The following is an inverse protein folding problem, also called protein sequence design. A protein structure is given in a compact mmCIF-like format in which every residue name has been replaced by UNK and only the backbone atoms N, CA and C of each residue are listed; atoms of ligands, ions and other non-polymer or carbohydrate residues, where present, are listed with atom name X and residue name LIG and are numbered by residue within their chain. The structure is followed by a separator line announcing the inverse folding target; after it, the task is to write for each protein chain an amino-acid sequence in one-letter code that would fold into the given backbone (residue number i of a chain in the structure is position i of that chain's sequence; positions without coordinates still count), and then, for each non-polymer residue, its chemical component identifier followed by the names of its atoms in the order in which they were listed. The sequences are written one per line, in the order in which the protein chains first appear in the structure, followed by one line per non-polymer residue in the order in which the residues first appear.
data_IF_875756377540
#
_entry.id   IF_875756377540
#
_cell.length_a   1.000
_cell.length_b   1.000
_cell.length_c   1.000
_cell.angle_alpha   90.00
_cell.angle_beta   90.00
_cell.angle_gamma   90.00
#
_symmetry.space_group_name_H-M   'P 1'
#
loop_
_entity.id
_entity.type
_entity.pdbx_description
1 polymer ?
#
# COMPACT_ATOMS: atom_id res chain seq x y z
N UNK A 1 -16.95 -16.38 -11.71
CA UNK A 1 -16.93 -17.67 -11.33
C UNK A 1 -17.12 -17.69 -10.19
N UNK A 2 -18.40 -18.34 -9.36
CA UNK A 2 -18.52 -18.32 -7.87
C UNK A 2 -17.87 -19.61 -7.18
N UNK A 3 -17.35 -19.47 -5.89
CA UNK A 3 -16.59 -20.31 -5.25
C UNK A 3 -17.43 -20.61 -3.83
N UNK A 4 -17.93 -21.61 -3.68
CA UNK A 4 -18.49 -22.27 -2.11
C UNK A 4 -17.05 -21.66 -1.45
N UNK A 5 -17.59 -20.90 -0.09
CA UNK A 5 -16.65 -20.45 1.07
C UNK A 5 -17.44 -21.41 2.50
N UNK A 6 -16.79 -21.94 3.07
CA UNK A 6 -17.06 -22.84 4.22
C UNK A 6 -16.77 -22.25 5.46
N UNK A 7 -16.75 -21.61 6.10
CA UNK A 7 -15.97 -21.37 7.48
C UNK A 7 -16.89 -21.42 9.18
N UNK A 8 -16.23 -21.91 10.05
CA UNK A 8 -17.03 -21.36 11.23
C UNK A 8 -16.66 -19.42 11.77
N UNK A 9 -17.62 -18.76 11.99
CA UNK A 9 -17.57 -17.34 12.22
C UNK A 9 -18.29 -17.62 13.82
N UNK A 10 -18.13 -16.35 14.59
CA UNK A 10 -18.28 -16.18 15.86
C UNK A 10 -20.04 -15.87 15.77
N UNK A 11 -20.73 -15.95 16.67
CA UNK A 11 -22.03 -15.79 16.74
C UNK A 11 -22.21 -14.50 16.55
N UNK A 12 -21.26 -13.36 17.27
CA UNK A 12 -21.71 -12.47 17.44
C UNK A 12 -21.15 -11.57 16.42
N UNK A 13 -20.33 -12.01 15.28
CA UNK A 13 -19.93 -11.47 13.99
C UNK A 13 -21.23 -11.93 12.97
N UNK A 14 -21.86 -13.32 13.15
CA UNK A 14 -22.68 -13.40 12.03
C UNK A 14 -23.77 -12.79 12.66
N UNK A 15 -24.20 -11.93 13.82
CA UNK A 15 -25.34 -11.22 13.74
C UNK A 15 -24.80 -9.43 13.29
N UNK A 16 -23.75 -9.38 13.31
CA UNK A 16 -23.45 -8.02 13.00
C UNK A 16 -23.44 -8.50 11.40
N UNK A 17 -23.11 -9.27 10.21
CA UNK A 17 -23.32 -9.77 9.12
C UNK A 17 -24.88 -9.61 8.63
N UNK A 18 -25.44 -10.08 9.54
CA UNK A 18 -27.10 -9.76 9.22
C UNK A 18 -27.78 -8.94 9.35
N UNK A 19 -27.70 -7.91 10.34
CA UNK A 19 -27.92 -6.56 10.52
C UNK A 19 -27.56 -5.61 9.46
N UNK A 20 -25.99 -5.60 9.15
CA UNK A 20 -25.26 -5.26 7.63
C UNK A 20 -26.31 -4.90 6.36
N UNK A 21 -26.34 -6.69 6.37
CA UNK A 21 -27.29 -7.01 5.34
C UNK A 21 -28.92 -6.56 5.28
N UNK A 22 -29.63 -6.18 6.47
CA UNK A 22 -30.88 -6.09 6.12
C UNK A 22 -30.64 -4.54 6.54
N UNK A 23 -30.13 -3.68 6.78
CA UNK A 23 -30.06 -2.16 7.02
C UNK A 23 -29.89 -1.66 5.71
N UNK A 24 -29.00 -2.51 5.19
CA UNK A 24 -28.14 -2.26 3.54
C UNK A 24 -29.08 -2.88 2.25
N UNK A 25 -29.60 -3.63 2.70
CA UNK A 25 -30.85 -4.02 1.93
C UNK A 25 -30.10 -5.19 0.85
N UNK A 26 -28.65 -5.84 1.04
CA UNK A 26 -28.46 -6.53 0.29
C UNK A 26 -28.05 -7.90 0.90
N UNK A 27 -27.71 -9.18 0.06
CA UNK A 27 -27.29 -9.95 0.44
C UNK A 27 -26.41 -10.36 1.25
N UNK A 28 -26.24 -10.92 2.21
CA UNK A 28 -25.06 -11.58 3.10
C UNK A 28 -23.57 -11.81 2.45
N UNK A 29 -23.95 -12.25 0.93
CA UNK A 29 -22.57 -12.73 -0.02
C UNK A 29 -22.00 -11.52 0.13
N UNK A 30 -22.63 -10.41 -0.58
CA UNK A 30 -22.39 -9.28 -1.06
C UNK A 30 -22.04 -8.33 0.04
N UNK A 31 -22.23 -8.62 1.31
CA UNK A 31 -21.89 -7.78 2.79
C UNK A 31 -20.22 -8.39 2.95
N UNK A 32 -19.65 -9.62 3.06
CA UNK A 32 -18.75 -10.19 2.89
C UNK A 32 -17.67 -9.92 1.48
N UNK A 33 -18.29 -9.89 0.38
CA UNK A 33 -17.12 -9.49 -0.34
C UNK A 33 -16.99 -7.99 -0.46
N UNK A 34 -17.82 -6.86 -0.41
CA UNK A 34 -17.69 -5.69 0.03
C UNK A 34 -16.31 -5.44 0.89
N UNK A 35 -17.08 -6.01 2.48
CA UNK A 35 -15.78 -5.76 2.95
C UNK A 35 -14.22 -6.52 3.40
N UNK A 36 -14.55 -7.40 2.25
CA UNK A 36 -12.77 -7.73 1.80
C UNK A 36 -12.07 -6.82 0.91
N UNK A 37 -13.70 -6.65 0.04
CA UNK A 37 -12.64 -5.31 -0.92
C UNK A 37 -12.05 -4.26 -0.53
N UNK A 38 -13.38 -3.65 0.97
CA UNK A 38 -12.65 -2.35 1.08
C UNK A 38 -11.23 -2.77 2.20
N UNK A 39 -11.39 -4.24 3.00
CA UNK A 39 -10.41 -4.28 3.68
C UNK A 39 -8.88 -4.55 3.01
N UNK A 40 -8.60 -4.64 1.76
CA UNK A 40 -7.32 -5.15 0.99
C UNK A 40 -7.22 -3.34 0.25
N UNK A 41 -8.15 -2.68 -0.12
CA UNK A 41 -8.13 -1.26 -0.53
C UNK A 41 -7.72 -0.70 1.11
N UNK A 42 -8.26 -0.70 1.86
CA UNK A 42 -7.57 0.08 3.61
C UNK A 42 -6.15 0.07 3.92
N UNK A 43 -5.78 -1.73 3.58
CA UNK A 43 -4.55 -2.19 3.57
C UNK A 43 -3.70 -2.16 2.40
N UNK A 44 -3.93 -2.03 1.55
CA UNK A 44 -2.87 -0.82 0.25
C UNK A 44 -3.30 0.28 0.14
N UNK A 45 -3.88 1.43 1.22
CA UNK A 45 -3.49 2.62 1.34
C UNK A 45 -2.55 2.30 2.93
N UNK A 46 -2.63 1.96 3.73
CA UNK A 46 -2.01 1.87 4.85
C UNK A 46 -0.28 1.16 4.61
N UNK A 47 -0.42 0.72 3.35
CA UNK A 47 0.57 -0.53 3.12
C UNK A 47 1.61 0.20 2.00
N UNK A 48 1.28 1.02 1.66
CA UNK A 48 1.83 2.86 0.70
C UNK A 48 2.67 3.53 2.10
N UNK A 49 3.66 2.74 2.27
CA UNK A 49 5.16 3.20 2.20
C UNK A 49 5.31 2.53 0.72
N UNK A 50 5.42 3.85 -0.31
CA UNK A 50 5.71 3.73 -1.61
C UNK A 50 7.22 3.63 -1.45
N UNK A 51 8.09 2.19 -1.66
CA UNK A 51 9.36 1.48 -0.84
C UNK A 51 9.87 2.18 -2.05
N UNK A 52 9.12 2.17 -3.71
CA UNK A 52 10.14 3.06 -4.62
C UNK A 52 10.81 4.31 -4.27
N UNK A 53 9.47 5.19 -3.78
CA UNK A 53 9.88 6.82 -3.05
C UNK A 53 10.89 6.75 -2.05
N UNK A 54 10.49 5.61 -1.14
CA UNK A 54 11.63 5.68 0.06
C UNK A 54 12.77 5.36 -0.28
N UNK A 55 13.16 4.44 -1.25
CA UNK A 55 14.38 4.04 -1.51
C UNK A 55 15.02 5.05 -3.07
N UNK A 56 13.99 5.59 -3.30
CA UNK A 56 14.87 6.42 -4.71
C UNK A 56 15.15 7.92 -4.32
N UNK A 57 15.42 7.95 -2.65
CA UNK A 57 15.91 9.13 -2.26
C UNK A 57 17.72 9.35 -3.19
N UNK A 58 18.23 8.25 -3.65
CA UNK A 58 19.33 8.52 -4.41
C UNK A 58 19.18 9.21 -5.80
N UNK A 59 17.39 9.54 -6.31
CA UNK A 59 17.19 9.99 -7.36
C UNK A 59 16.34 11.32 -7.41
N UNK A 60 15.71 11.59 -6.29
CA UNK A 60 15.67 12.96 -5.67
C UNK A 60 16.49 13.64 -5.02
N UNK A 61 17.59 14.19 -6.13
CA UNK A 61 18.92 15.12 -5.87
C UNK A 61 18.18 16.62 -5.57
N UNK A 62 18.26 17.47 -4.65
CA UNK A 62 18.11 18.72 -4.42
C UNK A 62 19.07 19.60 -5.20
N UNK A 63 19.68 19.09 -5.86
CA UNK A 63 20.78 19.93 -6.68
C UNK A 63 20.78 19.45 -8.32
N UNK A 64 21.41 19.98 -8.96
CA UNK A 64 20.94 19.74 -10.79
C UNK A 64 21.93 18.62 -11.53
N UNK A 65 21.93 17.68 -12.38
CA UNK A 65 23.11 17.23 -12.34
C UNK A 65 24.17 17.38 -12.44
N UNK A 66 24.18 18.78 -13.44
CA UNK A 66 25.43 19.76 -13.56
C UNK A 66 26.09 19.64 -12.20
N UNK A 67 25.55 20.06 -11.43
CA UNK A 67 26.02 20.40 -9.76
C UNK A 67 26.92 18.92 -9.29
N UNK A 68 26.04 17.73 -9.74
CA UNK A 68 26.49 16.49 -8.75
C UNK A 68 27.82 16.18 -10.22
N UNK A 69 27.68 16.78 -11.23
CA UNK A 69 28.99 16.52 -11.71
C UNK A 69 30.18 17.00 -11.19
N UNK A 70 29.68 18.10 -10.97
CA UNK A 70 31.10 19.20 -10.57
C UNK A 70 31.41 18.49 -9.44
N UNK A 71 30.85 18.22 -8.79
CA UNK A 71 31.12 17.77 -7.51
C UNK A 71 31.83 16.83 -6.88
N UNK A 72 31.49 15.50 -8.31
CA UNK A 72 32.44 14.50 -8.28
C UNK A 72 33.61 14.75 -8.66
N UNK A 73 33.61 15.32 -9.56
CA UNK A 73 35.06 15.38 -10.55
C UNK A 73 36.00 16.12 -9.51
N UNK A 74 35.54 17.15 -8.77
CA UNK A 74 35.81 18.07 -7.42
C UNK A 74 36.77 17.40 -6.46
N UNK A 75 35.95 16.41 -6.04
CA UNK A 75 35.84 15.40 -4.62
C UNK A 75 37.19 14.73 -5.37
N UNK A 76 37.03 13.87 -6.81
CA UNK A 76 38.04 12.94 -7.16
C UNK A 76 39.27 13.09 -7.59
N UNK A 77 39.18 14.73 -8.00
CA UNK A 77 40.76 15.38 -8.08
C UNK A 77 41.48 16.15 -7.01
N UNK A 78 40.64 16.15 -5.64
CA UNK A 78 41.32 16.26 -4.22
C UNK A 78 41.34 15.07 -4.01
N UNK A 79 41.14 13.79 -3.70
CA UNK A 79 41.68 12.69 -3.67
C UNK A 79 42.52 12.26 -4.68
N UNK A 80 42.80 12.54 -5.38
CA UNK A 80 44.03 12.05 -6.45
C UNK A 80 44.74 12.92 -6.30
N UNK A 81 45.25 14.27 -6.02
CA UNK A 81 46.10 15.44 -5.44
C UNK A 81 47.61 13.98 -4.77
N UNK A 82 48.21 13.85 -5.14
CA UNK A 82 49.89 14.19 -4.18
C UNK A 82 50.23 15.51 -4.07
#
# INVERSE_FOLDING_TARGET
MDKVLSTRIDEAVITLIDRLAYERRIPKKRVIEEAVRSYCRQADTQARVDVFASTSGAWQRAESPAKTVEQARTCFRQAMRW
#
